data_IF_272491628934
#
_entry.id   IF_272491628934
#
_cell.length_a   1.000
_cell.length_b   1.000
_cell.length_c   1.000
_cell.angle_alpha   90.00
_cell.angle_beta   90.00
_cell.angle_gamma   90.00
#
_symmetry.space_group_name_H-M   'P 1'
#
loop_
_entity.id
_entity.type
_entity.pdbx_description
1 polymer ?
#
# COMPACT_ATOMS: atom_id res chain seq x y z
N UNK A 1 -18.84 0.37 11.86
CA UNK A 1 -18.92 1.16 10.40
C UNK A 1 -17.67 0.51 9.96
N UNK A 2 -17.90 -0.06 8.70
CA UNK A 2 -16.98 -1.01 7.70
C UNK A 2 -17.10 0.15 5.49
N UNK A 3 -15.76 -0.18 5.66
CA UNK A 3 -16.45 0.37 3.47
C UNK A 3 -16.84 -1.15 2.85
N UNK A 4 -16.60 -2.18 3.84
CA UNK A 4 -17.21 -3.55 3.27
C UNK A 4 -18.87 -4.20 3.15
N UNK A 5 -19.07 -3.56 3.91
CA UNK A 5 -20.21 -3.92 4.16
C UNK A 5 -21.53 -3.75 3.48
N UNK A 6 -21.48 -3.17 2.22
CA UNK A 6 -22.96 -3.03 1.15
C UNK A 6 -22.77 -4.04 0.40
N UNK A 7 -21.23 -4.41 0.39
CA UNK A 7 -21.58 -5.85 -0.61
C UNK A 7 -22.08 -7.24 0.11
N UNK A 8 -22.63 -7.55 1.27
CA UNK A 8 -23.47 -8.08 2.37
C UNK A 8 -24.65 -7.61 2.98
N UNK A 9 -24.91 -6.80 2.45
CA UNK A 9 -26.32 -5.84 3.08
C UNK A 9 -27.31 -7.18 2.85
N UNK A 10 -27.24 -7.90 2.43
CA UNK A 10 -28.68 -9.20 2.39
C UNK A 10 -28.52 -9.79 2.95
N UNK A 11 -27.36 -10.26 3.48
CA UNK A 11 -26.88 -10.91 4.93
C UNK A 11 -27.30 -10.18 5.82
N UNK A 12 -26.42 -8.86 6.16
CA UNK A 12 -27.02 -8.32 7.22
C UNK A 12 -28.26 -8.09 7.54
N UNK A 13 -29.37 -7.89 6.41
CA UNK A 13 -30.65 -8.13 6.70
C UNK A 13 -31.48 -8.83 7.16
N UNK A 14 -30.83 -10.34 6.47
CA UNK A 14 -31.71 -11.90 6.53
C UNK A 14 -31.13 -12.06 7.64
N UNK A 15 -29.79 -11.94 8.23
CA UNK A 15 -29.35 -12.69 9.80
C UNK A 15 -29.40 -11.71 10.85
N UNK A 16 -29.32 -10.43 11.08
CA UNK A 16 -29.09 -9.77 11.83
C UNK A 16 -30.31 -8.63 12.16
N UNK A 17 -31.33 -9.20 10.75
CA UNK A 17 -32.20 -7.65 10.82
C UNK A 17 -31.71 -5.83 10.87
N UNK A 18 -30.39 -5.88 10.53
CA UNK A 18 -29.88 -4.76 10.17
C UNK A 18 -29.72 -4.47 8.49
N UNK A 19 -29.91 -3.28 8.54
CA UNK A 19 -29.77 -2.08 6.94
C UNK A 19 -28.77 -1.52 6.75
N UNK A 20 -27.78 -1.73 5.95
CA UNK A 20 -26.54 -0.96 5.27
C UNK A 20 -27.06 0.20 4.79
N UNK A 21 -26.33 1.17 5.46
CA UNK A 21 -26.63 2.71 5.24
C UNK A 21 -25.10 3.14 4.25
N UNK A 22 -25.26 3.33 3.00
CA UNK A 22 -23.70 4.20 2.42
C UNK A 22 -23.62 5.14 2.91
N UNK A 23 -22.63 5.66 3.36
CA UNK A 23 -22.44 7.26 3.23
C UNK A 23 -21.37 7.34 2.51
N UNK A 24 -21.87 8.89 1.58
CA UNK A 24 -21.09 8.81 1.02
C UNK A 24 -19.91 9.50 1.23
N UNK A 25 -18.49 9.47 0.51
CA UNK A 25 -17.42 10.38 0.61
C UNK A 25 -17.43 12.06 0.88
N UNK A 26 -16.28 12.37 1.49
CA UNK A 26 -16.64 13.57 2.21
C UNK A 26 -15.70 14.51 0.80
N UNK A 27 -15.10 13.97 0.20
CA UNK A 27 -14.61 14.07 -1.20
C UNK A 27 -14.77 13.99 -2.25
N UNK A 28 -14.77 14.00 -3.02
CA UNK A 28 -14.59 13.34 -4.67
C UNK A 28 -13.60 11.72 -4.34
N UNK A 29 -13.61 10.83 -5.27
CA UNK A 29 -12.97 9.92 -5.36
C UNK A 29 -12.01 10.46 -6.51
N UNK A 30 -10.75 10.34 -5.85
CA UNK A 30 -9.43 10.75 -7.43
C UNK A 30 -8.97 9.26 -7.59
N UNK A 31 -9.36 8.33 -6.74
CA UNK A 31 -8.89 7.00 -7.66
C UNK A 31 -9.20 6.73 -8.51
N UNK A 32 -8.05 6.39 -9.44
CA UNK A 32 -8.12 5.71 -11.30
C UNK A 32 -8.77 4.20 -10.72
N UNK A 33 -9.74 3.32 -11.05
CA UNK A 33 -9.46 1.85 -10.94
C UNK A 33 -9.78 1.35 -12.80
N UNK A 34 -8.21 1.02 -13.18
CA UNK A 34 -8.22 -0.15 -13.98
C UNK A 34 -8.68 -0.75 -14.31
N UNK A 35 -8.55 -1.39 -15.66
CA UNK A 35 -9.38 -2.56 -15.91
C UNK A 35 -8.89 -3.92 -15.87
N UNK A 36 -9.48 -4.72 -15.46
CA UNK A 36 -7.99 -5.93 -15.23
C UNK A 36 -7.39 -6.88 -16.59
N UNK A 37 -6.50 -7.25 -16.22
CA UNK A 37 -5.89 -7.64 -17.35
C UNK A 37 -5.61 -9.09 -17.23
N UNK A 38 -6.13 -10.43 -18.63
CA UNK A 38 -6.18 -11.29 -18.12
C UNK A 38 -4.86 -11.93 -19.30
N UNK A 39 -3.79 -12.94 -18.90
CA UNK A 39 -2.90 -13.64 -18.95
C UNK A 39 -2.79 -14.90 -19.09
N UNK A 40 -2.58 -15.61 -20.43
CA UNK A 40 -2.81 -16.82 -20.72
C UNK A 40 -2.30 -17.70 -19.78
N UNK A 41 -0.89 -17.60 -19.24
CA UNK A 41 -0.28 -18.40 -18.35
C UNK A 41 0.21 -17.37 -17.21
N UNK A 42 1.09 -17.94 -16.44
CA UNK A 42 1.31 -17.45 -15.40
C UNK A 42 2.97 -17.04 -15.74
N UNK A 43 3.67 -17.00 -16.05
CA UNK A 43 4.93 -16.81 -16.29
C UNK A 43 4.91 -15.11 -17.23
N UNK A 44 3.55 -15.35 -17.99
CA UNK A 44 3.71 -13.99 -18.85
C UNK A 44 2.94 -13.06 -17.95
N UNK A 45 2.20 -12.98 -16.83
CA UNK A 45 1.81 -12.54 -15.53
C UNK A 45 2.85 -11.69 -15.16
N UNK A 46 4.01 -12.73 -14.52
CA UNK A 46 5.02 -12.36 -13.79
C UNK A 46 5.82 -11.43 -14.61
N UNK A 47 5.86 -11.46 -15.76
CA UNK A 47 6.69 -10.45 -16.20
C UNK A 47 6.05 -9.09 -16.56
N UNK A 48 4.85 -9.08 -16.90
CA UNK A 48 3.93 -7.76 -16.68
C UNK A 48 3.69 -7.12 -15.90
N UNK A 49 3.50 -8.12 -14.44
CA UNK A 49 3.58 -6.98 -13.35
C UNK A 49 5.09 -6.47 -13.16
N UNK A 50 6.29 -7.22 -13.00
CA UNK A 50 7.26 -6.44 -13.12
C UNK A 50 7.91 -5.59 -13.80
N UNK A 51 6.95 -5.77 -15.46
CA UNK A 51 7.48 -4.43 -16.29
C UNK A 51 6.66 -3.07 -15.54
N UNK A 52 5.61 -3.65 -15.43
CA UNK A 52 4.53 -2.50 -14.93
C UNK A 52 5.11 -1.93 -13.20
N UNK A 53 6.04 -2.55 -12.36
CA UNK A 53 6.69 -2.10 -11.11
C UNK A 53 7.72 -1.56 -11.70
N UNK A 54 8.55 -1.89 -12.58
CA UNK A 54 9.70 -0.98 -13.83
C UNK A 54 9.03 0.39 -13.85
N UNK A 55 8.38 0.72 -14.95
CA UNK A 55 7.61 1.69 -15.35
C UNK A 55 7.18 2.66 -13.86
N UNK A 56 6.55 2.16 -13.12
CA UNK A 56 6.27 3.06 -12.03
C UNK A 56 7.45 3.34 -11.06
N UNK A 57 8.02 2.83 -10.89
CA UNK A 57 9.58 2.97 -9.75
C UNK A 57 10.44 4.04 -10.96
N UNK A 58 10.64 4.15 -12.09
CA UNK A 58 11.50 4.94 -12.98
C UNK A 58 10.55 6.34 -12.95
N UNK A 59 9.16 6.38 -12.84
CA UNK A 59 8.46 7.73 -12.83
C UNK A 59 8.51 8.15 -11.23
N UNK A 60 9.35 7.59 -10.52
CA UNK A 60 9.58 7.65 -9.04
C UNK A 60 8.08 7.38 -8.24
N UNK A 61 6.79 7.41 -8.60
CA UNK A 61 5.46 6.83 -7.89
C UNK A 61 6.17 5.32 -7.20
N UNK A 62 5.32 5.48 -6.09
CA UNK A 62 5.48 4.41 -5.57
C UNK A 62 4.23 2.84 -5.86
N UNK A 63 4.42 2.30 -5.43
CA UNK A 63 3.69 0.60 -5.96
C UNK A 63 4.03 -0.13 -4.68
N UNK A 64 2.64 -0.21 -4.42
CA UNK A 64 1.89 -0.80 -3.52
C UNK A 64 1.84 -2.67 -4.51
N UNK A 65 2.05 -3.91 -4.44
CA UNK A 65 1.84 -5.02 -4.71
C UNK A 65 0.80 -5.62 -3.87
N UNK A 66 -0.12 -6.18 -3.78
CA UNK A 66 -0.94 -7.50 -3.15
C UNK A 66 -0.64 -8.77 -3.63
N UNK A 67 -0.61 -9.80 -3.19
CA UNK A 67 -0.47 -10.98 -3.20
C UNK A 67 -1.37 -11.85 -2.42
N UNK A 68 -1.74 -12.98 -2.96
CA UNK A 68 -2.75 -13.58 -2.21
C UNK A 68 -1.72 -15.00 -1.58
N UNK A 69 -0.48 -15.13 -1.44
CA UNK A 69 0.13 -16.22 -0.69
C UNK A 69 1.56 -15.71 -0.35
N UNK A 70 2.02 -16.65 0.74
CA UNK A 70 3.55 -16.00 1.39
C UNK A 70 4.44 -16.24 -0.28
N UNK A 71 4.00 -17.55 -0.51
CA UNK A 71 4.95 -17.87 -1.76
C UNK A 71 5.25 -17.02 -2.93
N UNK A 72 3.83 -16.57 -3.17
CA UNK A 72 3.65 -15.62 -4.46
C UNK A 72 4.45 -14.04 -3.99
N UNK A 73 4.19 -13.85 -2.72
CA UNK A 73 5.20 -12.81 -2.24
C UNK A 73 6.80 -12.89 -2.50
N UNK A 74 7.42 -13.90 -1.87
CA UNK A 74 8.60 -14.67 -2.11
C UNK A 74 8.99 -14.89 -3.73
N UNK A 75 8.11 -15.36 -4.57
CA UNK A 75 8.67 -15.69 -6.07
C UNK A 75 8.56 -13.63 -6.62
N UNK A 76 7.81 -13.12 -6.37
CA UNK A 76 7.99 -11.97 -7.12
C UNK A 76 9.20 -11.13 -6.52
N UNK A 77 9.29 -11.34 -5.44
CA UNK A 77 10.77 -10.51 -4.86
C UNK A 77 11.68 -11.32 -5.49
N UNK A 78 11.84 -12.89 -5.97
CA UNK A 78 13.27 -13.05 -6.27
C UNK A 78 13.15 -12.49 -8.09
N UNK A 79 11.79 -12.45 -8.51
CA UNK A 79 11.92 -11.72 -9.76
C UNK A 79 12.58 -10.14 -10.07
N UNK A 80 12.14 -9.49 -8.70
CA UNK A 80 12.37 -7.93 -8.74
C UNK A 80 13.73 -8.03 -8.28
N UNK A 81 14.08 -8.59 -7.74
CA UNK A 81 15.85 -8.71 -7.53
C UNK A 81 16.25 -9.10 -8.42
N UNK A 82 16.29 -9.92 -9.31
CA UNK A 82 17.27 -10.17 -10.80
C UNK A 82 16.73 -9.15 -11.40
N UNK A 83 16.17 -8.05 -11.30
CA UNK A 83 15.82 -7.11 -12.25
C UNK A 83 16.59 -5.54 -11.36
N UNK A 84 17.34 -5.65 -10.58
CA UNK A 84 17.82 -4.93 -9.75
C UNK A 84 17.13 -3.62 -9.08
N UNK A 85 15.74 -4.32 -9.09
CA UNK A 85 14.53 -3.33 -8.22
C UNK A 85 14.62 -3.19 -6.47
N UNK A 86 14.64 -2.18 -6.09
CA UNK A 86 14.90 -2.44 -5.02
C UNK A 86 13.71 -2.20 -3.88
N UNK A 87 12.80 -3.09 -3.02
CA UNK A 87 11.83 -3.50 -2.80
C UNK A 87 11.62 -4.03 -1.16
N UNK A 88 10.57 -3.49 -0.85
CA UNK A 88 10.60 -4.60 0.52
C UNK A 88 9.34 -5.72 0.47
N UNK A 89 9.40 -6.56 1.38
CA UNK A 89 7.99 -7.46 1.51
C UNK A 89 7.65 -7.51 2.67
N UNK A 90 6.23 -7.21 3.11
CA UNK A 90 5.42 -6.82 4.42
C UNK A 90 4.84 -8.18 4.65
N UNK A 91 5.18 -9.30 5.32
CA UNK A 91 4.31 -10.56 5.51
C UNK A 91 4.75 -10.84 6.79
N UNK A 92 3.42 -11.88 7.45
CA UNK A 92 3.32 -11.96 8.28
C UNK A 92 4.34 -12.99 9.33
N UNK A 93 5.46 -13.03 8.91
CA UNK A 93 6.81 -13.63 9.06
C UNK A 93 7.67 -12.35 10.43
N UNK A 94 7.38 -11.02 9.72
CA UNK A 94 8.69 -9.66 10.02
C UNK A 94 7.74 -9.19 10.89
N UNK A 95 6.98 -9.13 11.78
CA UNK A 95 6.17 -7.84 12.60
C UNK A 95 6.71 -6.55 13.26
N UNK A 96 8.21 -6.95 13.48
CA UNK A 96 8.62 -6.02 13.98
C UNK A 96 9.30 -4.95 13.30
N UNK A 97 9.24 -5.37 11.47
CA UNK A 97 9.53 -4.68 10.32
C UNK A 97 8.44 -3.88 9.90
N UNK A 98 7.29 -4.31 10.17
CA UNK A 98 5.89 -3.80 9.82
C UNK A 98 5.80 -2.31 9.63
N UNK A 99 5.58 -2.09 10.75
CA UNK A 99 6.29 -0.35 11.10
C UNK A 99 6.96 -0.12 9.80
N UNK A 100 8.00 0.21 9.91
CA UNK A 100 9.14 0.37 9.24
C UNK A 100 8.63 0.66 7.94
N UNK A 101 8.63 -0.56 7.34
CA UNK A 101 7.97 -0.82 6.16
C UNK A 101 6.30 0.18 5.17
N UNK A 102 5.74 0.16 6.38
CA UNK A 102 4.38 0.87 6.29
C UNK A 102 4.53 2.17 5.96
N UNK A 103 5.51 2.86 6.83
CA UNK A 103 5.87 3.99 6.93
C UNK A 103 6.49 5.02 6.10
N UNK A 104 7.13 3.99 4.95
CA UNK A 104 8.02 4.50 4.19
C UNK A 104 7.28 3.77 2.38
N UNK A 105 6.27 2.75 2.83
CA UNK A 105 5.44 2.43 1.85
C UNK A 105 5.13 3.37 0.19
N UNK A 106 4.54 4.71 1.18
CA UNK A 106 4.27 5.85 0.11
C UNK A 106 5.24 7.03 0.02
N UNK A 107 6.38 6.35 0.36
CA UNK A 107 7.66 7.50 -0.35
C UNK A 107 8.37 7.34 -2.28
N UNK A 108 9.12 8.36 -2.60
CA UNK A 108 8.85 8.19 -3.53
C UNK A 108 10.06 6.91 -4.24
N UNK A 109 9.23 6.56 -5.33
CA UNK A 109 9.84 5.07 -5.71
C UNK A 109 10.11 3.81 -4.98
N UNK A 110 9.19 4.07 -4.12
CA UNK A 110 9.05 2.69 -2.79
C UNK A 110 8.42 1.35 -3.33
N UNK A 111 8.94 0.10 -3.45
CA UNK A 111 7.77 -0.52 -3.98
C UNK A 111 8.33 -1.68 -3.30
N UNK A 112 6.75 -1.73 -2.74
CA UNK A 112 6.39 -2.82 -1.40
C UNK A 112 5.35 -3.76 -1.82
N UNK A 113 5.58 -4.86 -1.57
CA UNK A 113 4.62 -6.30 -1.70
C UNK A 113 4.35 -6.66 -0.13
N UNK A 114 3.06 -6.71 -0.35
CA UNK A 114 2.53 -7.27 1.11
C UNK A 114 1.49 -8.49 0.28
N UNK A 115 1.44 -9.43 1.30
CA UNK A 115 0.34 -10.29 1.31
C UNK A 115 -1.05 -9.69 2.08
N UNK A 116 -2.51 -10.37 1.61
CA UNK A 116 -3.88 -9.78 2.17
C UNK A 116 -3.73 -9.97 3.75
N UNK A 117 -3.13 -10.35 4.26
CA UNK A 117 -3.27 -10.05 5.65
C UNK A 117 -2.33 -8.68 6.17
N UNK A 118 -1.53 -8.25 5.49
CA UNK A 118 -0.39 -7.44 6.05
C UNK A 118 -0.92 -6.07 5.13
N UNK A 119 -0.98 -4.97 6.02
CA UNK A 119 -1.35 -3.70 5.08
C UNK A 119 -3.01 -3.49 5.92
N UNK A 120 -3.69 -4.33 6.55
CA UNK A 120 -5.05 -4.26 7.03
C UNK A 120 -4.71 -3.13 7.94
N UNK A 121 -6.00 -2.02 7.71
CA UNK A 121 -6.38 -0.76 8.96
C UNK A 121 -4.66 -0.17 8.68
N UNK A 122 -4.01 0.26 8.05
CA UNK A 122 -3.11 0.25 7.66
C UNK A 122 -3.23 1.69 7.24
N UNK A 123 -2.56 3.25 7.38
CA UNK A 123 -2.64 3.88 6.45
C UNK A 123 -1.41 4.50 5.95
N UNK A 124 -1.01 4.58 4.80
CA UNK A 124 0.13 4.70 3.51
C UNK A 124 0.33 6.14 3.38
N UNK A 125 0.93 7.51 3.84
CA UNK A 125 1.06 8.53 3.82
C UNK A 125 2.08 8.73 2.32
N UNK A 126 1.60 9.12 1.63
CA UNK A 126 2.18 9.73 0.19
C UNK A 126 3.60 10.52 1.09
N UNK A 127 4.74 10.50 -0.08
CA UNK A 127 5.75 10.80 0.50
C UNK A 127 6.63 10.53 1.58
N UNK A 128 5.73 8.85 2.06
CA UNK A 128 6.44 8.39 3.77
C UNK A 128 5.95 9.02 4.80
N UNK A 129 6.23 8.59 5.83
CA UNK A 129 5.61 9.11 6.99
C UNK A 129 6.29 9.90 7.90
N UNK A 130 6.51 11.63 8.14
CA UNK A 130 7.24 12.32 8.60
C UNK A 130 7.48 12.10 10.32
N UNK A 131 6.19 11.82 10.87
CA UNK A 131 6.31 11.56 12.14
C UNK A 131 7.65 10.26 12.53
N UNK A 132 7.33 9.06 11.79
CA UNK A 132 8.28 7.86 11.74
C UNK A 132 9.62 8.57 11.71
N UNK A 133 9.88 9.19 10.45
CA UNK A 133 11.38 9.49 10.31
C UNK A 133 12.06 10.33 11.45
N UNK A 134 10.99 11.58 11.95
CA UNK A 134 11.37 12.52 12.83
C UNK A 134 11.54 11.44 14.22
N UNK A 135 11.08 10.53 15.00
CA UNK A 135 11.28 9.66 15.57
C UNK A 135 12.39 9.05 15.00
N UNK A 136 12.74 8.32 14.39
CA UNK A 136 14.23 7.48 13.72
C UNK A 136 15.05 8.38 13.64
N UNK A 137 14.94 9.53 13.57
CA UNK A 137 16.14 10.91 13.39
C UNK A 137 16.51 11.39 15.13
N UNK A 138 15.45 11.15 16.18
CA UNK A 138 15.77 12.12 17.54
C UNK A 138 16.36 10.97 18.01
N UNK A 139 15.77 9.59 17.81
CA UNK A 139 15.88 9.07 18.55
C UNK A 139 15.20 8.56 19.89
N UNK A 140 15.84 7.17 20.70
CA UNK A 140 14.35 6.60 21.41
C UNK A 140 14.28 6.93 22.90
N UNK A 141 15.22 7.75 23.16
CA UNK A 141 15.54 9.05 24.10
C UNK A 141 15.59 10.58 24.34
N UNK A 142 14.53 10.58 23.08
CA UNK A 142 14.72 12.06 22.51
C UNK A 142 13.54 12.87 23.79
N UNK A 143 14.03 14.06 23.85
CA UNK A 143 12.97 15.04 24.91
C UNK A 143 12.25 15.33 23.85
N UNK A 144 11.06 15.89 24.32
CA UNK A 144 9.70 16.90 23.63
C UNK A 144 10.44 17.45 22.37
N UNK A 145 11.63 18.60 22.60
CA UNK A 145 11.81 19.87 22.37
C UNK A 145 12.87 19.21 20.80
N UNK A 146 13.62 18.26 21.23
CA UNK A 146 14.37 17.52 19.92
C UNK A 146 13.71 16.84 19.08
N UNK A 147 12.43 16.37 19.54
CA UNK A 147 11.43 15.12 18.59
C UNK A 147 10.48 16.64 17.87
N UNK A 148 10.80 17.97 18.22
CA UNK A 148 9.48 18.60 17.71
C UNK A 148 10.89 19.47 16.40
N UNK A 149 11.52 19.61 16.70
CA UNK A 149 12.86 19.70 16.05
C UNK A 149 13.19 18.86 14.53
N UNK A 150 13.40 17.91 15.13
CA UNK A 150 13.52 17.04 14.30
C UNK A 150 11.89 16.71 12.83
N UNK A 151 11.09 16.47 13.31
CA UNK A 151 9.67 16.70 13.19
C UNK A 151 9.70 17.92 12.39
N UNK A 152 9.71 19.21 12.80
CA UNK A 152 9.71 20.22 11.79
C UNK A 152 10.33 20.05 10.38
N UNK A 153 12.04 19.51 10.26
CA UNK A 153 12.60 19.75 9.44
C UNK A 153 12.39 18.17 8.36
N UNK A 154 11.73 17.14 8.61
CA UNK A 154 11.00 16.16 8.06
C UNK A 154 10.04 16.06 7.28
N UNK A 155 9.15 16.98 8.29
CA UNK A 155 7.69 17.79 7.73
C UNK A 155 7.55 18.76 6.94
N UNK A 156 9.02 19.70 6.46
CA UNK A 156 9.72 20.18 5.24
C UNK A 156 9.88 19.70 4.23
N UNK A 157 10.94 18.55 4.23
CA UNK A 157 11.34 17.43 2.83
C UNK A 157 9.78 16.87 2.61
N UNK A 158 9.09 16.33 3.63
CA UNK A 158 8.33 15.56 3.24
C UNK A 158 6.80 16.35 2.68
N UNK A 159 7.04 17.71 2.78
CA UNK A 159 5.83 18.36 1.38
C UNK A 159 6.49 18.63 0.17
N UNK A 160 7.92 18.46 0.07
CA UNK A 160 8.41 17.96 -0.88
C UNK A 160 7.82 17.10 -1.83
N UNK A 161 8.92 15.60 -1.33
CA UNK A 161 8.29 14.46 -1.40
C UNK A 161 6.76 14.02 -1.75
N UNK A 162 6.09 14.57 -1.06
CA UNK A 162 4.75 14.12 -1.26
C UNK A 162 4.09 15.00 -2.23
N UNK A 163 4.72 16.22 -2.53
CA UNK A 163 3.97 16.61 -4.45
C UNK A 163 4.80 16.17 -5.07
N UNK A 164 5.77 16.00 -5.41
CA UNK A 164 6.47 14.96 -6.02
C UNK A 164 5.55 13.35 -6.63
N UNK A 165 5.60 12.46 -5.25
CA UNK A 165 4.56 11.37 -5.59
C UNK A 165 3.04 11.51 -6.10
N UNK A 166 2.77 12.65 -5.58
CA UNK A 166 1.07 13.37 -6.22
C UNK A 166 1.15 13.70 -7.87
N UNK A 167 2.50 13.96 -8.57
CA UNK A 167 2.37 14.58 -9.55
C UNK A 167 2.85 13.23 -10.36
N UNK A 168 3.63 12.32 -9.95
CA UNK A 168 3.94 11.10 -10.40
C UNK A 168 2.92 10.32 -10.75
N UNK A 169 1.11 10.21 -9.89
CA UNK A 169 0.17 9.83 -10.41
C UNK A 169 -0.17 8.82 -8.61
N UNK A 170 0.33 9.64 -7.63
CA UNK A 170 0.39 8.89 -6.34
C UNK A 170 0.86 7.71 -6.03
N UNK A 171 0.26 6.60 -5.46
CA UNK A 171 0.23 5.12 -4.49
C UNK A 171 -0.22 4.56 -5.84
N UNK A 172 0.80 3.62 -6.53
CA UNK A 172 0.05 2.69 -7.63
C UNK A 172 -0.25 1.05 -6.82
N UNK A 173 -1.56 0.89 -6.96
CA UNK A 173 -1.89 -0.46 -6.53
C UNK A 173 -1.72 -1.23 -7.52
N UNK A 174 -0.89 -2.58 -7.52
CA UNK A 174 -1.47 -3.52 -8.25
C UNK A 174 -1.91 -5.05 -7.48
N UNK A 175 -3.01 -5.53 -7.54
CA UNK A 175 -3.49 -6.19 -7.30
C UNK A 175 -3.15 -7.57 -7.91
N UNK A 176 -2.33 -9.07 -7.88
CA UNK A 176 -1.95 -10.41 -8.51
C UNK A 176 -2.83 -10.97 -8.98
N UNK A 177 -4.26 -10.87 -7.90
CA UNK A 177 -5.34 -11.92 -8.13
C UNK A 177 -6.14 -11.42 -7.76
N UNK A 178 -7.55 -11.79 -8.13
CA UNK A 178 -9.04 -10.77 -7.60
C UNK A 178 -9.03 -12.35 -6.64
N UNK A 179 -9.78 -12.05 -5.53
CA UNK A 179 -10.20 -12.99 -4.28
C UNK A 179 -11.03 -13.39 -4.66
N UNK A 180 -11.72 -14.99 -4.33
CA UNK A 180 -12.53 -15.85 -3.86
C UNK A 180 -14.23 -14.81 -2.83
N UNK A 181 -13.54 -14.10 -2.35
CA UNK A 181 -14.32 -13.04 -1.49
C UNK A 181 -14.17 -11.41 -1.98
N UNK A 182 -15.73 -10.80 -2.26
CA UNK A 182 -16.05 -9.87 -2.75
C UNK A 182 -15.53 -8.86 -1.42
N UNK A 183 -15.54 -9.22 -0.29
CA UNK A 183 -14.92 -8.22 0.91
C UNK A 183 -13.70 -8.04 0.99
N UNK A 184 -12.85 -9.71 0.79
CA UNK A 184 -11.61 -9.34 0.64
C UNK A 184 -10.83 -8.53 -0.31
N UNK A 185 -11.33 -8.42 -1.31
CA UNK A 185 -10.63 -7.85 -2.71
C UNK A 185 -11.07 -6.01 -2.58
N UNK A 186 -12.24 -6.04 -2.03
CA UNK A 186 -12.71 -4.42 -2.08
C UNK A 186 -11.27 -3.97 -0.59
N UNK A 187 -10.81 -4.48 0.65
CA UNK A 187 -10.17 -4.06 1.48
C UNK A 187 -8.59 -4.24 0.95
N UNK A 188 -8.41 -4.02 -0.17
CA UNK A 188 -6.81 -4.08 -0.51
C UNK A 188 -7.19 -2.72 -1.87
N UNK A 189 -8.16 -1.94 -1.79
CA UNK A 189 -8.21 -0.92 -3.08
C UNK A 189 -8.25 0.21 -2.52
#
# INVERSE_FOLDING_TARGET
>A
MTGTADTEAVEFSKIYNLDVVVIPTNKPVARIDENDEVYLNEPDKWEAICNEIAEAHKKGQPVLVGTVSIEKSEHLSSLLTRRGIRHEVLNAKNHAREALIIAEAGAKGAVTIATNMAGRGTDIKLGGNPEFRARKRAGTEADEQQYAAAYKTEKEKWLGDYEEVKQAGGLYVIGTERHESRQIGRAHV
#
